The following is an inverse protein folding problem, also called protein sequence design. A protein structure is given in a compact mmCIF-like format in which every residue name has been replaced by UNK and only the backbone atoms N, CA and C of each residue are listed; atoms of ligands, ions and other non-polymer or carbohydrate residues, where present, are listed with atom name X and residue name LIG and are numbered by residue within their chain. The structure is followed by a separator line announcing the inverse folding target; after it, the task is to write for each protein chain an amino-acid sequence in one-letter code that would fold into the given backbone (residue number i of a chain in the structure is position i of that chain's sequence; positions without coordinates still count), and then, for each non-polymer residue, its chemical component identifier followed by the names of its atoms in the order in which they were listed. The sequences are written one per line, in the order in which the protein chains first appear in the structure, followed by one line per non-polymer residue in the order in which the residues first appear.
data_IF_580552161052
#
_entry.id   IF_580552161052
#
_cell.length_a   1.000
_cell.length_b   1.000
_cell.length_c   1.000
_cell.angle_alpha   90.00
_cell.angle_beta   90.00
_cell.angle_gamma   90.00
#
_symmetry.space_group_name_H-M   'P 1'
#
loop_
_entity.id
_entity.type
_entity.pdbx_description
1 polymer ?
#
# COMPACT_ATOMS: atom_id res chain seq x y z
N UNK A 1 -22.51 38.37 -4.54
CA UNK A 1 -22.96 37.24 -4.48
C UNK A 1 -21.91 35.79 -4.82
N UNK A 2 -21.65 36.22 -6.22
CA UNK A 2 -20.81 35.42 -7.50
C UNK A 2 -19.91 34.71 -6.84
N UNK A 3 -18.89 35.44 -6.44
CA UNK A 3 -17.41 35.58 -5.81
C UNK A 3 -17.87 35.36 -4.46
N UNK A 4 -18.67 35.49 -3.48
CA UNK A 4 -18.65 35.24 -1.88
C UNK A 4 -18.83 33.59 -1.69
N UNK A 5 -19.92 33.66 -2.77
CA UNK A 5 -20.50 31.36 -2.74
C UNK A 5 -19.12 30.82 -3.37
N UNK A 6 -17.91 31.22 -4.37
CA UNK A 6 -16.99 30.92 -5.49
C UNK A 6 -15.61 30.54 -3.98
N UNK A 7 -15.82 31.61 -3.16
CA UNK A 7 -15.04 31.99 -1.87
C UNK A 7 -15.16 30.93 -0.72
N UNK A 8 -16.69 30.54 -0.36
CA UNK A 8 -16.71 29.83 0.25
C UNK A 8 -16.99 28.63 0.15
N UNK A 9 -17.19 27.99 -1.20
CA UNK A 9 -17.07 26.89 -1.93
C UNK A 9 -15.71 26.03 -1.63
N UNK A 10 -14.83 27.47 -1.99
CA UNK A 10 -13.16 26.79 -2.08
C UNK A 10 -12.66 26.93 -0.68
N UNK A 11 -13.06 27.46 0.43
CA UNK A 11 -12.99 27.03 2.14
C UNK A 11 -13.28 25.68 2.37
N UNK A 12 -14.79 25.57 1.76
CA UNK A 12 -15.31 24.02 2.18
C UNK A 12 -14.57 23.19 1.76
N UNK A 13 -13.40 22.90 0.72
CA UNK A 13 -12.80 22.37 0.17
C UNK A 13 -11.37 22.08 0.83
N UNK A 14 -11.31 23.14 1.11
CA UNK A 14 -9.69 23.35 1.51
C UNK A 14 -10.33 22.40 3.47
N UNK A 15 -11.15 22.50 4.13
CA UNK A 15 -11.55 22.17 5.07
C UNK A 15 -11.84 20.99 5.32
N UNK A 16 -12.25 20.29 3.90
CA UNK A 16 -12.47 18.92 3.53
C UNK A 16 -10.93 18.35 3.54
N UNK A 17 -10.06 19.03 2.91
CA UNK A 17 -8.67 18.46 2.59
C UNK A 17 -8.01 18.21 4.11
N UNK A 18 -7.78 19.24 4.63
CA UNK A 18 -7.41 19.28 6.45
C UNK A 18 -8.08 18.05 6.86
N UNK A 19 -9.45 17.99 7.09
CA UNK A 19 -9.90 16.39 7.85
C UNK A 19 -9.63 15.18 6.54
N UNK A 20 -9.01 15.11 5.94
CA UNK A 20 -8.61 13.77 5.29
C UNK A 20 -6.92 13.83 5.18
N UNK A 21 -6.17 14.33 5.60
CA UNK A 21 -4.62 15.20 5.87
C UNK A 21 -5.02 14.28 7.29
N UNK A 22 -5.93 14.81 8.46
CA UNK A 22 -6.07 14.21 9.96
C UNK A 22 -6.28 12.69 9.86
N UNK A 23 -7.18 12.26 9.38
CA UNK A 23 -7.70 10.84 8.79
C UNK A 23 -6.19 9.78 8.68
N UNK A 24 -5.93 10.49 7.79
CA UNK A 24 -5.31 9.73 7.19
C UNK A 24 -3.58 9.35 8.20
N UNK A 25 -3.43 10.29 8.43
CA UNK A 25 -2.24 10.29 9.93
C UNK A 25 -2.49 9.70 11.19
N UNK A 26 -4.28 10.18 11.52
CA UNK A 26 -4.33 8.61 12.56
C UNK A 26 -4.40 7.33 11.92
N UNK A 27 -4.64 7.40 10.69
CA UNK A 27 -4.70 5.89 10.11
C UNK A 27 -3.01 5.28 10.09
N UNK A 28 -2.18 6.27 9.70
CA UNK A 28 -0.86 6.20 9.67
C UNK A 28 -0.41 5.58 10.99
N UNK A 29 -0.44 6.32 12.39
CA UNK A 29 -0.87 5.88 13.77
C UNK A 29 -0.54 4.84 14.10
N UNK A 30 -2.23 4.56 13.57
CA UNK A 30 -2.94 3.29 14.06
C UNK A 30 -2.12 2.18 13.72
N UNK A 31 -1.53 2.14 12.23
CA UNK A 31 -0.78 1.37 11.60
C UNK A 31 0.17 0.86 12.31
N UNK A 32 0.89 2.07 12.92
CA UNK A 32 2.52 1.81 13.95
C UNK A 32 1.98 1.13 14.96
N UNK A 33 1.32 1.62 15.46
CA UNK A 33 0.64 1.29 17.14
C UNK A 33 0.18 -0.48 16.68
N UNK A 34 -0.46 -0.83 16.08
CA UNK A 34 -0.68 -2.03 15.38
C UNK A 34 0.51 -3.59 15.26
N UNK A 35 1.26 -2.32 14.72
CA UNK A 35 2.94 -3.45 14.80
C UNK A 35 3.51 -3.13 15.80
N UNK A 36 3.22 -2.21 16.77
CA UNK A 36 4.33 -2.35 18.04
C UNK A 36 3.59 -3.60 18.77
N UNK A 37 1.97 -2.99 19.09
CA UNK A 37 1.36 -3.94 19.68
C UNK A 37 1.64 -5.65 19.55
N UNK A 38 2.00 -6.22 18.19
CA UNK A 38 2.37 -7.39 17.44
C UNK A 38 3.51 -7.81 18.39
N UNK A 39 4.60 -6.38 18.39
CA UNK A 39 6.00 -6.96 18.79
C UNK A 39 5.66 -6.89 20.17
N UNK A 40 5.27 -6.09 21.00
CA UNK A 40 5.17 -6.32 22.34
C UNK A 40 4.07 -7.47 22.78
N UNK A 41 2.99 -8.06 22.16
CA UNK A 41 2.25 -9.62 22.86
C UNK A 41 3.36 -10.54 22.58
N UNK A 42 4.25 -10.42 21.58
CA UNK A 42 4.77 -12.00 21.36
C UNK A 42 5.81 -12.23 22.05
N UNK A 43 6.66 -10.66 22.55
CA UNK A 43 7.69 -10.66 23.66
C UNK A 43 6.96 -11.28 25.14
N UNK A 44 6.02 -10.40 25.19
CA UNK A 44 5.17 -11.04 26.79
C UNK A 44 4.45 -12.70 26.57
N UNK A 45 4.01 -12.87 25.61
CA UNK A 45 3.93 -14.54 25.17
C UNK A 45 5.06 -15.41 25.17
N UNK A 46 6.18 -14.95 24.74
CA UNK A 46 7.68 -15.81 24.82
C UNK A 46 8.06 -15.70 26.41
N UNK A 47 8.08 -14.45 26.92
CA UNK A 47 8.01 -14.38 28.86
C UNK A 47 6.98 -15.52 29.50
N UNK A 48 5.85 -15.36 28.78
CA UNK A 48 4.98 -16.40 29.19
C UNK A 48 5.33 -17.78 29.06
N UNK A 49 6.08 -18.17 28.66
CA UNK A 49 6.93 -19.51 28.02
C UNK A 49 5.71 -20.24 26.43
N UNK A 50 5.09 -19.19 25.86
CA UNK A 50 4.33 -19.47 24.48
C UNK A 50 5.83 -19.41 23.56
N UNK A 51 5.34 -20.83 22.73
CA UNK A 51 6.54 -21.19 21.96
C UNK A 51 5.43 -21.64 20.54
N UNK A 52 6.18 -21.72 19.39
CA UNK A 52 5.90 -22.39 18.27
C UNK A 52 4.83 -21.82 17.33
N UNK A 53 4.09 -22.57 17.07
CA UNK A 53 2.81 -22.23 16.25
C UNK A 53 1.62 -21.26 17.08
N UNK A 54 2.17 -21.21 18.20
CA UNK A 54 0.98 -20.93 19.41
C UNK A 54 1.34 -18.80 19.30
N UNK A 55 2.31 -18.67 19.12
CA UNK A 55 2.96 -17.48 19.31
C UNK A 55 2.31 -16.32 18.45
N UNK A 56 1.58 -15.18 19.12
CA UNK A 56 1.18 -14.64 18.04
C UNK A 56 -0.44 -14.80 17.95
N UNK A 57 -0.51 -15.71 18.87
CA UNK A 57 -2.35 -15.97 18.20
C UNK A 57 -3.25 -15.15 19.72
N UNK A 58 -3.94 -14.72 19.11
CA UNK A 58 -5.29 -13.59 19.43
C UNK A 58 -4.62 -12.55 19.08
N UNK A 59 -3.81 -11.41 18.79
CA UNK A 59 -3.48 -10.77 18.42
C UNK A 59 -3.98 -9.60 17.35
N UNK A 60 -4.26 -10.42 16.52
CA UNK A 60 -5.30 -10.35 14.87
C UNK A 60 -6.36 -9.85 15.58
N UNK A 61 -7.37 -10.74 16.38
CA UNK A 61 -8.32 -10.32 17.19
C UNK A 61 -8.68 -9.41 18.16
N UNK A 62 -7.13 -9.04 19.00
CA UNK A 62 -7.56 -7.54 19.86
C UNK A 62 -7.91 -6.66 18.56
N UNK A 63 -6.89 -6.39 17.74
CA UNK A 63 -6.72 -5.37 16.36
C UNK A 63 -8.14 -5.34 16.02
N UNK A 64 -8.62 -6.63 15.92
CA UNK A 64 -9.80 -6.20 14.94
C UNK A 64 -11.19 -6.10 15.90
N UNK A 65 -10.62 -6.23 17.22
CA UNK A 65 -11.76 -5.26 17.80
C UNK A 65 -11.60 -4.34 17.93
N UNK A 66 -10.45 -3.85 18.57
CA UNK A 66 -10.46 -2.27 18.64
C UNK A 66 -10.45 -1.63 17.16
N UNK A 67 -10.34 -2.11 15.82
CA UNK A 67 -11.01 -1.84 14.94
C UNK A 67 -12.31 -1.83 14.66
N UNK A 68 -12.94 -2.49 15.49
CA UNK A 68 -14.70 -2.63 14.88
C UNK A 68 -14.65 -3.37 14.01
N UNK A 69 -13.84 -4.20 13.12
CA UNK A 69 -13.92 -4.63 12.15
C UNK A 69 -13.65 -6.07 12.02
N UNK A 70 -13.97 -7.34 10.98
CA UNK A 70 -13.68 -8.50 11.09
C UNK A 70 -12.41 -8.75 11.49
N UNK A 71 -12.34 -10.31 11.83
CA UNK A 71 -10.25 -10.53 11.90
C UNK A 71 -10.27 -11.06 10.42
N UNK A 72 -10.66 -11.23 9.24
CA UNK A 72 -10.62 -10.86 7.99
C UNK A 72 -9.95 -9.68 7.55
N UNK A 73 -10.51 -8.34 7.78
CA UNK A 73 -10.55 -7.58 7.23
C UNK A 73 -9.00 -7.31 8.41
N UNK A 74 -9.08 -7.47 9.65
CA UNK A 74 -7.61 -7.23 10.37
C UNK A 74 -6.04 -7.69 10.01
N UNK A 75 -6.56 -8.69 9.85
CA UNK A 75 -5.80 -9.44 9.27
C UNK A 75 -4.95 -9.02 8.04
N UNK A 76 -5.70 -8.55 7.45
CA UNK A 76 -4.95 -7.90 6.14
C UNK A 76 -4.37 -6.35 6.63
N UNK A 77 -5.47 -5.89 7.58
CA UNK A 77 -4.52 -3.94 7.74
C UNK A 77 -3.13 -4.75 8.42
N UNK A 78 -2.81 -5.86 9.39
CA UNK A 78 -1.90 -6.03 10.41
C UNK A 78 -1.07 -6.44 9.46
N UNK A 79 -0.62 -7.45 8.08
CA UNK A 79 0.09 -7.75 7.63
C UNK A 79 0.71 -6.47 6.53
N UNK A 80 -0.21 -5.56 5.95
CA UNK A 80 -0.16 -4.66 5.31
C UNK A 80 0.75 -3.68 5.72
N UNK A 81 0.09 -3.30 7.46
CA UNK A 81 1.08 -2.26 8.11
C UNK A 81 2.49 -2.84 8.44
N UNK A 82 2.50 -4.09 8.82
CA UNK A 82 4.09 -4.33 9.55
C UNK A 82 4.74 -4.51 8.21
N UNK A 83 4.05 -4.44 6.66
CA UNK A 83 5.16 -4.49 5.69
C UNK A 83 5.65 -2.98 5.42
N UNK A 84 4.53 -2.08 5.06
CA UNK A 84 4.91 -0.75 5.10
C UNK A 84 5.67 0.03 6.62
N UNK A 85 5.36 -0.38 7.29
CA UNK A 85 6.14 0.44 8.40
C UNK A 85 8.01 0.29 8.66
N UNK A 86 8.09 -1.64 8.44
CA UNK A 86 9.09 -1.92 8.48
C UNK A 86 9.95 -1.64 7.44
N UNK A 87 9.34 -1.68 6.60
CA UNK A 87 10.01 -1.79 4.66
C UNK A 87 9.80 -0.48 3.89
N UNK A 88 9.17 0.23 4.33
CA UNK A 88 8.66 1.45 3.02
C UNK A 88 8.64 2.86 3.69
N UNK A 89 9.86 3.33 4.22
CA UNK A 89 9.54 4.50 5.14
C UNK A 89 8.95 5.60 4.50
N UNK A 90 9.31 6.27 3.02
CA UNK A 90 8.35 6.75 2.28
C UNK A 90 6.76 7.06 2.14
N UNK A 91 6.58 5.49 1.89
CA UNK A 91 4.89 5.25 2.04
C UNK A 91 4.66 5.57 3.45
N UNK A 92 5.41 5.70 4.22
CA UNK A 92 5.10 5.73 5.49
C UNK A 92 5.19 7.39 6.23
N UNK A 93 5.84 7.83 5.77
CA UNK A 93 6.01 9.06 6.04
C UNK A 93 4.75 10.11 5.23
N UNK A 94 4.51 9.63 3.84
CA UNK A 94 3.32 10.10 3.51
C UNK A 94 2.35 9.92 3.93
N UNK A 95 1.79 8.74 4.38
CA UNK A 95 0.77 8.12 5.30
C UNK A 95 0.71 9.16 6.24
N UNK A 96 2.05 9.26 7.07
CA UNK A 96 2.25 10.08 8.48
C UNK A 96 1.66 11.69 8.48
N UNK A 97 1.90 12.01 7.28
CA UNK A 97 1.80 13.07 6.73
C UNK A 97 0.31 13.99 6.13
N UNK A 98 -0.20 12.85 6.10
CA UNK A 98 -2.10 12.81 5.86
C UNK A 98 -1.89 12.89 4.37
N UNK A 99 -1.19 12.92 3.68
CA UNK A 99 -0.83 12.63 2.05
C UNK A 99 -1.44 11.36 1.36
N UNK A 100 -1.14 10.29 1.66
CA UNK A 100 -1.75 8.91 1.47
C UNK A 100 -2.64 8.38 2.40
N UNK A 101 -3.35 7.94 1.79
CA UNK A 101 -4.68 7.01 2.25
C UNK A 101 -4.27 5.61 2.65
N UNK A 102 -4.54 4.84 3.54
CA UNK A 102 -4.06 3.26 4.24
C UNK A 102 -4.17 2.73 3.04
N UNK A 103 -5.44 2.64 2.02
CA UNK A 103 -5.68 2.45 1.09
C UNK A 103 -4.67 2.48 -0.38
N UNK A 104 -3.85 3.67 -0.42
CA UNK A 104 -3.35 3.87 -1.32
C UNK A 104 -1.64 3.07 -1.23
N UNK A 105 -1.73 3.80 0.16
CA UNK A 105 -0.53 2.81 0.83
C UNK A 105 -0.33 1.18 0.55
N UNK A 106 -1.45 0.51 0.76
CA UNK A 106 -1.72 -0.78 0.51
C UNK A 106 -1.48 -1.27 -1.04
N UNK A 107 -1.67 -0.12 -1.93
CA UNK A 107 -1.52 -0.13 -3.68
C UNK A 107 -0.04 -0.35 -3.80
N UNK A 108 0.93 0.66 -3.12
CA UNK A 108 2.73 0.19 -3.16
C UNK A 108 2.92 -0.63 -2.69
N UNK A 109 2.41 -1.51 -0.92
CA UNK A 109 2.61 -2.63 -0.74
C UNK A 109 2.85 -4.04 -1.93
N UNK A 110 1.09 -4.23 -1.58
CA UNK A 110 0.89 -4.85 -2.53
C UNK A 110 1.76 -5.20 -4.31
N UNK A 111 1.79 -4.16 -4.43
CA UNK A 111 3.12 -4.15 -6.18
C UNK A 111 4.50 -4.55 -5.91
N UNK A 112 5.19 -4.57 -4.68
CA UNK A 112 6.40 -5.04 -3.98
C UNK A 112 6.33 -6.04 -3.33
N UNK A 113 5.36 -6.52 -3.07
CA UNK A 113 5.30 -8.12 -2.22
C UNK A 113 6.47 -8.82 -2.68
N UNK A 114 6.59 -9.25 -4.26
CA UNK A 114 7.45 -10.21 -4.13
C UNK A 114 8.85 -9.62 -4.36
N UNK A 115 8.96 -8.81 -4.42
CA UNK A 115 10.61 -7.92 -4.51
C UNK A 115 11.04 -8.27 -3.14
N UNK A 116 12.57 -8.41 -3.53
CA UNK A 116 13.59 -8.75 -1.92
C UNK A 116 13.15 -7.08 -1.30
N UNK A 117 13.66 -6.96 0.28
CA UNK A 117 14.03 -5.70 0.72
C UNK A 117 14.59 -4.64 -0.02
N UNK A 118 15.46 -4.99 -0.34
CA UNK A 118 16.18 -4.07 -1.03
C UNK A 118 16.24 -3.62 -2.09
N UNK A 119 15.70 -4.33 -2.97
CA UNK A 119 14.25 -3.78 -4.17
C UNK A 119 13.54 -3.03 -3.73
N UNK A 120 12.72 -3.73 -2.66
CA UNK A 120 11.32 -3.06 -2.20
C UNK A 120 11.40 -1.51 -1.79
N UNK A 121 12.79 -1.51 -0.48
CA UNK A 121 13.60 0.15 -0.32
C UNK A 121 13.37 1.06 -1.88
N UNK A 122 13.97 0.18 -2.60
CA UNK A 122 14.52 1.21 -4.10
C UNK A 122 12.70 1.57 -4.95
N UNK A 123 12.20 0.88 -4.30
CA UNK A 123 10.93 0.85 -5.06
C UNK A 123 10.15 2.28 -4.32
N UNK A 124 9.89 2.26 -3.03
CA UNK A 124 9.40 2.94 -2.04
C UNK A 124 10.03 4.65 -2.39
N UNK A 125 11.49 4.74 -2.24
CA UNK A 125 11.96 5.86 -2.66
C UNK A 125 11.92 6.47 -4.14
N UNK A 126 11.65 5.77 -5.04
CA UNK A 126 11.04 5.94 -6.11
C UNK A 126 9.86 6.22 -6.60
N UNK A 127 8.97 5.90 -5.82
CA UNK A 127 7.36 6.26 -6.06
C UNK A 127 7.09 7.28 -4.94
N UNK A 128 7.71 7.04 -3.13
CA UNK A 128 7.01 7.98 -2.65
C UNK A 128 8.25 8.79 -2.11
N UNK A 129 9.15 8.85 -2.64
CA UNK A 129 10.43 10.03 -1.94
C UNK A 129 9.64 11.56 -2.67
N UNK A 130 9.10 11.79 -3.94
CA UNK A 130 8.66 12.81 -3.64
C UNK A 130 7.10 12.80 -3.78
N UNK A 131 6.43 13.44 -2.73
CA UNK A 131 5.35 13.37 -2.29
C UNK A 131 4.23 14.33 -3.31
N UNK A 132 5.24 15.59 -3.80
CA UNK A 132 4.00 16.26 -5.17
C UNK A 132 3.42 15.69 -6.25
N UNK A 133 4.32 14.49 -6.72
CA UNK A 133 3.99 13.62 -7.56
C UNK A 133 3.24 12.60 -7.43
N UNK A 134 3.48 12.07 -6.01
CA UNK A 134 2.90 11.00 -5.44
C UNK A 134 0.93 11.49 -5.01
N UNK A 135 1.07 12.73 -5.12
CA UNK A 135 -0.32 13.42 -4.91
C UNK A 135 -1.17 13.44 -6.12
N UNK A 136 -0.64 13.66 -7.00
CA UNK A 136 -0.91 13.76 -8.21
C UNK A 136 -1.98 12.41 -9.13
N UNK A 137 -1.33 11.89 -8.72
CA UNK A 137 -1.62 10.00 -9.08
C UNK A 137 -2.70 9.62 -8.70
N UNK A 138 -3.56 9.37 -9.64
CA UNK A 138 -4.81 8.89 -9.29
C UNK A 138 -4.35 7.40 -8.87
N UNK A 139 -5.10 5.98 -8.57
CA UNK A 139 -5.07 4.94 -7.78
C UNK A 139 -4.78 4.10 -8.81
N UNK A 140 -5.19 4.11 -10.20
CA UNK A 140 -4.72 3.21 -11.55
C UNK A 140 -3.59 3.62 -12.23
N UNK A 141 -3.11 5.04 -12.01
CA UNK A 141 -1.65 5.85 -12.50
C UNK A 141 -0.60 5.32 -11.32
N UNK A 142 -0.96 5.33 -9.94
CA UNK A 142 -0.24 4.77 -8.73
C UNK A 142 0.19 2.99 -8.88
N UNK A 143 -1.07 2.34 -9.02
CA UNK A 143 -0.68 0.66 -9.11
C UNK A 143 0.34 0.59 -10.35
N UNK A 144 -0.17 1.30 -11.88
CA UNK A 144 0.67 1.50 -13.14
C UNK A 144 2.66 1.84 -12.70
N UNK A 145 2.48 2.85 -11.77
CA UNK A 145 3.83 3.36 -11.94
C UNK A 145 4.64 2.41 -10.48
N UNK A 146 4.03 1.76 -9.52
CA UNK A 146 4.71 0.56 -8.93
C UNK A 146 5.01 -0.11 -9.48
N UNK A 147 4.12 -0.91 -10.79
CA UNK A 147 4.17 -1.86 -11.29
C UNK A 147 5.38 -1.58 -12.16
N UNK A 148 5.61 -0.77 -12.92
CA UNK A 148 6.44 0.01 -13.88
C UNK A 148 7.84 -0.30 -13.39
N UNK A 149 8.42 0.55 -12.14
CA UNK A 149 9.16 0.23 -11.62
C UNK A 149 9.78 -1.52 -10.59
N UNK A 150 8.39 -1.74 -10.38
CA UNK A 150 8.83 -3.38 -10.25
C UNK A 150 9.32 -4.28 -11.06
N UNK A 151 8.66 -4.05 -11.96
CA UNK A 151 9.11 -4.76 -13.48
C UNK A 151 10.58 -4.46 -14.01
N UNK A 152 10.80 -2.98 -13.61
CA UNK A 152 12.27 -2.48 -14.17
C UNK A 152 13.53 -3.34 -13.73
N UNK A 153 13.12 -3.67 -12.33
CA UNK A 153 13.99 -3.93 -10.86
C UNK A 153 14.29 -5.21 -11.40
N UNK A 154 12.64 -6.04 -11.27
CA UNK A 154 13.23 -7.55 -11.31
C UNK A 154 12.01 -8.29 -11.80
N UNK A 155 12.38 -8.07 -13.62
CA UNK A 155 11.23 -9.26 -14.32
C UNK A 155 10.83 -10.32 -14.55
N UNK A 156 11.68 -11.11 -13.91
CA UNK A 156 11.72 -12.75 -13.72
C UNK A 156 10.95 -12.84 -12.72
N UNK A 157 11.04 -11.90 -11.40
CA UNK A 157 10.37 -11.84 -10.12
C UNK A 157 9.13 -11.93 -10.37
N UNK A 158 8.40 -10.67 -11.34
CA UNK A 158 7.47 -10.02 -11.67
C UNK A 158 6.52 -11.14 -12.64
N UNK A 159 7.47 -11.81 -13.70
CA UNK A 159 6.54 -12.73 -14.13
C UNK A 159 5.97 -13.88 -13.57
N UNK A 160 7.09 -14.06 -12.66
CA UNK A 160 6.90 -15.51 -11.91
C UNK A 160 5.72 -14.97 -10.75
N UNK A 161 5.56 -14.04 -10.04
CA UNK A 161 4.49 -13.16 -9.80
C UNK A 161 3.28 -13.55 -10.87
N UNK A 162 3.13 -12.69 -11.67
CA UNK A 162 1.85 -12.92 -12.84
C UNK A 162 1.10 -14.42 -12.72
N UNK A 163 2.41 -15.57 -13.40
CA UNK A 163 2.09 -16.86 -13.21
C UNK A 163 1.06 -17.58 -12.06
N UNK A 164 2.40 -17.37 -11.00
CA UNK A 164 1.07 -17.52 -9.70
C UNK A 164 -0.22 -17.06 -9.48
N UNK A 165 -0.73 -16.11 -9.75
CA UNK A 165 -1.98 -15.15 -9.74
C UNK A 165 -2.79 -15.53 -10.76
N UNK A 166 -2.59 -17.11 -11.50
CA UNK A 166 -3.76 -17.14 -12.10
C UNK A 166 -4.65 -18.72 -11.46
N UNK A 167 -4.20 -18.95 -10.06
CA UNK A 167 -4.95 -19.89 -9.39
C UNK A 167 -5.77 -20.13 -8.31
N UNK A 168 -5.34 -19.21 -7.47
CA UNK A 168 -6.47 -18.66 -5.96
C UNK A 168 -6.01 -17.48 -5.67
N UNK A 169 -7.78 -17.51 -5.36
CA UNK A 169 -8.05 -16.20 -4.70
C UNK A 169 -6.98 -15.25 -3.95
N UNK A 170 -6.22 -14.60 -4.37
CA UNK A 170 -5.61 -13.19 -3.99
C UNK A 170 -6.42 -11.82 -4.78
N UNK A 171 -7.08 -11.71 -4.05
CA UNK A 171 -8.16 -10.56 -5.05
C UNK A 171 -7.52 -9.00 -4.72
N UNK A 172 -6.15 -9.02 -4.51
CA UNK A 172 -5.04 -7.77 -4.39
C UNK A 172 -3.94 -7.96 -5.44
N UNK A 173 -3.20 -8.89 -5.38
CA UNK A 173 -1.91 -9.21 -6.05
C UNK A 173 -1.40 -9.91 -7.66
N UNK A 174 -2.52 -10.06 -7.85
CA UNK A 174 -3.09 -10.03 -9.62
C UNK A 174 -4.20 -10.25 -10.26
N UNK A 175 -4.47 -8.50 -10.88
CA UNK A 175 -5.89 -8.75 -11.67
C UNK A 175 -5.99 -8.99 -13.34
N UNK A 176 -6.95 -9.31 -13.76
CA UNK A 176 -6.79 -9.72 -14.88
C UNK A 176 -6.34 -8.63 -15.69
N UNK A 177 -5.82 -7.58 -15.20
CA UNK A 177 -5.18 -6.31 -16.52
C UNK A 177 -4.07 -6.65 -16.54
N UNK A 178 -3.34 -7.14 -15.25
CA UNK A 178 -1.93 -7.58 -15.81
C UNK A 178 -0.67 -7.74 -17.05
N UNK A 179 -2.13 -8.55 -17.09
CA UNK A 179 -2.08 -9.23 -19.08
C UNK A 179 -1.87 -8.33 -19.80
N UNK A 180 -2.57 -7.18 -19.52
CA UNK A 180 -2.58 -6.80 -20.74
C UNK A 180 -1.66 -5.49 -20.74
N UNK A 181 -0.89 -5.27 -19.67
CA UNK A 181 0.21 -4.04 -19.41
C UNK A 181 1.39 -4.59 -20.26
N UNK A 182 1.70 -6.34 -20.52
CA UNK A 182 2.62 -6.99 -21.54
C UNK A 182 2.51 -6.89 -22.81
N UNK A 183 1.08 -6.98 -23.08
CA UNK A 183 0.43 -6.81 -24.26
C UNK A 183 1.13 -5.33 -24.92
N UNK A 184 0.85 -4.33 -24.46
CA UNK A 184 0.67 -3.25 -24.91
C UNK A 184 2.38 -2.95 -24.88
N UNK A 185 3.65 -3.09 -24.03
CA UNK A 185 4.66 -3.20 -23.98
C UNK A 185 5.73 -3.78 -25.18
N UNK A 186 4.98 -4.86 -25.22
CA UNK A 186 5.74 -5.76 -26.30
C UNK A 186 5.36 -4.98 -27.61
N UNK A 187 4.16 -3.90 -27.80
CA UNK A 187 4.03 -3.65 -29.11
C UNK A 187 4.85 -2.09 -29.05
N UNK A 188 5.41 -1.48 -28.07
CA UNK A 188 6.41 -0.03 -28.08
C UNK A 188 7.41 -0.61 -28.30
N UNK A 189 7.79 -1.77 -27.85
CA UNK A 189 9.45 -2.06 -28.49
C UNK A 189 9.93 -2.61 -29.40
N UNK A 190 8.73 -3.47 -30.18
CA UNK A 190 8.60 -4.16 -31.49
C UNK A 190 8.87 -3.12 -32.40
N UNK A 191 8.82 -1.81 -32.77
CA UNK A 191 8.95 -0.92 -33.79
C UNK A 191 8.30 -1.13 -35.28
N UNK A 192 7.04 -1.86 -34.79
CA UNK A 192 6.14 -1.71 -35.40
C UNK A 192 4.74 -0.58 -35.62
N UNK A 193 4.38 0.17 -36.35
CA UNK A 193 3.98 1.33 -36.29
C UNK A 193 3.00 1.33 -36.45
N UNK A 194 1.94 2.85 -35.82
CA UNK A 194 0.45 3.06 -36.25
C UNK A 194 0.67 2.91 -37.53
N UNK A 195 -0.80 2.98 -37.69
CA UNK A 195 -1.76 3.69 -37.78
C UNK A 195 -2.89 2.77 -37.01
N UNK A 196 -4.29 3.08 -36.86
CA UNK A 196 -5.47 4.39 -37.52
C UNK A 196 -5.94 4.95 -35.68
#
# INVERSE_FOLDING_TARGET
MREVVKAAGAALIDVIRELENVKNAASASQAKAEVLFEVVERTRQVQAGVKGSALGRGTVLAVALARRESQWMAARHVASATRIVRKMPRTMEACSNGVLTERRAAIIEAGTEFLTPEQRLAVDEAVAGDIKTLEALGDRELDTTVKRFAYELDREAFTKCLQKGGGRSVMSACNPWQMAWLRSRRCCLSGRGQPF
#
